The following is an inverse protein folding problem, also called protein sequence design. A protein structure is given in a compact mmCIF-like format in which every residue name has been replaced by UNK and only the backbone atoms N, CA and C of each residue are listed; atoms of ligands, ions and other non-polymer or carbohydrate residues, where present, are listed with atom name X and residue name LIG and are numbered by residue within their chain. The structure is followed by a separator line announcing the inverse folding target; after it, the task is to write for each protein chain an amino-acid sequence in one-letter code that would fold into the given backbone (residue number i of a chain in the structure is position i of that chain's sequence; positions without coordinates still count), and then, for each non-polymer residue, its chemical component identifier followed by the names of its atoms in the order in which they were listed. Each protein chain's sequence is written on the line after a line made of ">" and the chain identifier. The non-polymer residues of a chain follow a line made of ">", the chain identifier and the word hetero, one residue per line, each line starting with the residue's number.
data_IF_791798365509
#
_entry.id   IF_791798365509
#
_cell.length_a   1.000
_cell.length_b   1.000
_cell.length_c   1.000
_cell.angle_alpha   90.00
_cell.angle_beta   90.00
_cell.angle_gamma   90.00
#
_symmetry.space_group_name_H-M   'P 1'
#
loop_
_entity.id
_entity.type
_entity.pdbx_description
1 polymer ?
#
# COMPACT_ATOMS: atom_id res chain seq x y z
N UNK A 1 -16.35 -1.26 -12.23
CA UNK A 1 -14.90 -0.09 -12.96
C UNK A 1 -13.88 -0.20 -11.98
N UNK A 2 -12.74 -0.39 -12.49
CA UNK A 2 -11.57 -0.42 -11.38
C UNK A 2 -11.29 0.92 -11.08
N UNK A 3 -10.68 1.25 -9.64
CA UNK A 3 -9.80 2.23 -9.30
C UNK A 3 -8.42 1.97 -9.09
N UNK A 4 -7.85 3.24 -9.06
CA UNK A 4 -6.14 3.55 -8.70
C UNK A 4 -6.35 3.93 -7.08
N UNK A 5 -5.98 3.58 -6.34
CA UNK A 5 -5.40 3.79 -4.64
C UNK A 5 -4.04 4.26 -4.95
N UNK A 6 -4.08 5.34 -3.97
CA UNK A 6 -2.97 5.55 -3.69
C UNK A 6 -2.71 5.83 -2.70
N UNK A 7 -2.01 5.19 -1.74
CA UNK A 7 -1.83 5.28 -0.44
C UNK A 7 -0.30 6.04 0.19
N UNK A 8 -0.29 6.69 0.80
CA UNK A 8 1.27 7.72 1.27
C UNK A 8 1.42 7.60 2.40
N UNK A 9 2.30 7.19 3.35
CA UNK A 9 3.12 7.97 4.49
C UNK A 9 4.40 8.86 4.36
N UNK A 10 4.22 10.06 4.43
CA UNK A 10 5.80 11.01 4.79
C UNK A 10 6.22 10.94 6.27
N UNK A 11 7.06 10.85 6.14
CA UNK A 11 8.14 10.68 7.64
C UNK A 11 9.18 11.52 7.38
N UNK A 12 9.81 12.15 8.60
CA UNK A 12 10.80 12.88 8.47
C UNK A 12 12.05 11.86 8.35
N UNK A 13 12.38 10.92 8.61
CA UNK A 13 13.45 9.90 8.10
C UNK A 13 13.33 8.11 8.41
N UNK A 14 13.41 7.41 7.23
CA UNK A 14 13.19 6.42 7.02
C UNK A 14 14.64 5.37 6.89
N UNK A 15 15.02 5.45 8.20
CA UNK A 15 16.66 4.76 7.64
C UNK A 15 16.81 3.41 6.94
N UNK A 16 17.54 3.30 6.16
CA UNK A 16 17.73 2.71 4.30
C UNK A 16 17.67 1.37 5.02
N UNK A 17 18.04 0.49 6.24
CA UNK A 17 17.91 -0.57 6.74
C UNK A 17 16.64 -1.02 6.80
N UNK A 18 15.76 -0.03 7.49
CA UNK A 18 14.17 -0.51 7.97
C UNK A 18 13.61 -0.23 6.57
N UNK A 19 13.92 0.34 4.91
CA UNK A 19 13.21 0.05 4.36
C UNK A 19 12.18 -1.61 3.67
N UNK A 20 13.32 -2.08 3.33
CA UNK A 20 12.45 -3.52 2.71
C UNK A 20 11.84 -4.13 3.84
N UNK A 21 12.01 -3.90 4.97
CA UNK A 21 10.65 -4.39 5.79
C UNK A 21 9.40 -3.77 6.11
N UNK A 22 9.55 -2.29 6.42
CA UNK A 22 8.37 -1.01 6.13
C UNK A 22 7.94 -1.35 4.55
N UNK A 23 8.69 -1.85 3.77
CA UNK A 23 7.99 -1.78 2.22
C UNK A 23 7.17 -3.07 2.30
N UNK A 24 7.59 -4.77 2.79
CA UNK A 24 6.72 -5.83 3.10
C UNK A 24 5.89 -5.73 4.10
N UNK A 25 5.76 -4.72 5.46
CA UNK A 25 4.66 -4.43 5.94
C UNK A 25 3.21 -3.75 5.46
N UNK A 26 3.89 -3.05 4.71
CA UNK A 26 3.17 -1.96 3.87
C UNK A 26 1.92 -2.99 3.25
N UNK A 27 2.61 -3.76 2.10
CA UNK A 27 1.90 -4.50 0.96
C UNK A 27 1.37 -5.51 1.95
N UNK A 28 2.10 -6.17 3.12
CA UNK A 28 1.08 -7.69 3.67
C UNK A 28 -0.30 -6.39 4.52
N UNK A 29 -0.09 -5.62 5.43
CA UNK A 29 -1.30 -4.52 5.76
C UNK A 29 -2.35 -4.06 5.25
N UNK A 30 -1.68 -3.48 3.65
CA UNK A 30 -2.04 -3.14 2.97
C UNK A 30 -3.37 -3.88 1.84
N UNK A 31 -2.65 -4.84 1.70
CA UNK A 31 -3.69 -6.20 1.30
C UNK A 31 -4.69 -6.44 1.87
N UNK A 32 -4.51 -6.73 3.60
CA UNK A 32 -5.61 -6.90 4.79
C UNK A 32 -6.28 -6.02 4.62
N UNK A 33 -6.06 -4.40 4.94
CA UNK A 33 -7.05 -3.73 4.80
C UNK A 33 -7.84 -3.36 3.40
N UNK A 34 -7.64 -3.59 2.40
CA UNK A 34 -7.94 -3.26 1.11
C UNK A 34 -9.03 -4.46 1.18
N UNK A 35 -8.90 -6.04 1.58
CA UNK A 35 -9.73 -6.92 1.96
C UNK A 35 -10.92 -6.56 2.63
N UNK A 36 -10.62 -5.96 4.01
CA UNK A 36 -11.51 -5.93 5.38
C UNK A 36 -12.50 -4.48 4.60
N UNK A 37 -11.78 -3.71 3.75
CA UNK A 37 -12.56 -2.74 3.22
C UNK A 37 -13.43 -3.31 2.15
N UNK A 38 -13.95 -4.19 1.96
CA UNK A 38 -14.47 -4.78 0.83
C UNK A 38 -13.96 -4.33 -0.36
N UNK A 39 -12.68 -3.77 -0.31
CA UNK A 39 -12.02 -3.71 -2.22
C UNK A 39 -11.16 -4.65 -2.66
N UNK A 40 -11.51 -5.41 -3.35
CA UNK A 40 -10.96 -6.10 -4.39
C UNK A 40 -9.36 -5.83 -4.84
N UNK A 41 -8.19 -6.18 -4.02
CA UNK A 41 -6.71 -5.55 -4.79
C UNK A 41 -6.80 -6.53 -6.17
N UNK A 42 -6.72 -6.24 -7.07
CA UNK A 42 -5.78 -6.65 -8.30
C UNK A 42 -4.69 -6.66 -8.37
N UNK A 43 -4.29 -5.47 -7.97
CA UNK A 43 -2.48 -5.20 -7.74
C UNK A 43 -2.27 -4.69 -6.96
N UNK A 44 -0.97 -4.71 -6.00
CA UNK A 44 -0.79 -3.96 -5.17
C UNK A 44 1.07 -3.91 -5.25
N UNK A 45 1.29 -2.89 -5.24
CA UNK A 45 2.96 -2.06 -5.68
C UNK A 45 3.17 -1.32 -3.83
N UNK A 46 4.32 -1.60 -3.97
CA UNK A 46 4.91 -0.69 -2.97
C UNK A 46 6.07 -0.16 -3.27
N UNK A 47 6.31 1.19 -2.61
CA UNK A 47 7.64 1.99 -3.28
C UNK A 47 8.06 2.99 -1.89
N UNK A 48 9.59 3.26 -2.07
CA UNK A 48 10.06 3.89 -0.69
C UNK A 48 11.53 4.53 -0.91
N UNK A 49 11.26 5.83 -0.48
CA UNK A 49 12.44 6.81 -0.04
C UNK A 49 12.81 6.88 1.43
N UNK A 50 14.25 7.32 1.72
CA UNK A 50 13.77 7.64 3.28
C UNK A 50 13.24 8.76 3.68
N UNK A 51 12.36 9.19 3.10
CA UNK A 51 11.04 9.88 4.02
C UNK A 51 9.49 9.80 3.28
N UNK A 52 9.37 8.67 2.47
CA UNK A 52 8.07 8.16 1.80
C UNK A 52 8.17 7.17 1.70
N UNK A 53 6.93 6.43 2.18
CA UNK A 53 6.23 4.97 1.81
C UNK A 53 5.12 4.95 1.07
N UNK A 54 5.22 4.62 0.28
CA UNK A 54 3.92 4.58 -0.75
C UNK A 54 3.46 2.96 -1.36
N UNK A 55 2.01 3.11 -1.25
CA UNK A 55 0.94 1.97 -1.53
C UNK A 55 0.59 2.28 -2.95
N UNK A 56 0.58 1.71 -4.06
CA UNK A 56 -0.22 2.14 -5.29
C UNK A 56 -1.38 0.58 -5.45
N UNK A 57 -2.62 0.78 -6.05
CA UNK A 57 -3.18 -0.29 -5.85
C UNK A 57 -4.21 -0.02 -6.92
N UNK A 58 -4.11 -1.37 -8.03
CA UNK A 58 -5.83 -1.14 -8.75
C UNK A 58 -6.65 -2.13 -7.91
N UNK A 59 -8.00 -1.16 -7.68
CA UNK A 59 -8.64 -1.85 -6.87
C UNK A 59 -9.99 -1.88 -7.58
N UNK A 60 -10.82 -3.18 -7.40
CA UNK A 60 -12.71 -3.11 -7.84
C UNK A 60 -13.09 -2.69 -6.61
N UNK A 61 -14.22 -2.51 -6.39
CA UNK A 61 -15.55 -2.36 -5.79
C UNK A 61 -16.16 -3.36 -5.82
N UNK A 62 -15.95 -4.40 -4.39
CA UNK A 62 -17.26 -5.49 -4.45
C UNK A 62 -18.77 -5.42 -4.47
N UNK A 63 -19.54 -5.42 -5.41
CA UNK A 63 -20.89 -4.81 -5.64
C UNK A 63 -21.07 -5.95 -5.06
N UNK A 64 -22.24 -5.99 -4.11
CA UNK A 64 -23.15 -7.16 -3.65
C UNK A 64 -24.23 -7.88 -4.64
#
# INVERSE_FOLDING_TARGET
>A
MNKKLLFEIGVEELPARFIPGAMRHMAERGEQLLSAARLRPQSVEVSATPRRLVLSATVSAMQP
#
